data_IF_044742687464
#
_entry.id   IF_044742687464
#
_cell.length_a   1.000
_cell.length_b   1.000
_cell.length_c   1.000
_cell.angle_alpha   90.00
_cell.angle_beta   90.00
_cell.angle_gamma   90.00
#
_symmetry.space_group_name_H-M   'P 1'
#
loop_
_entity.id
_entity.type
_entity.pdbx_description
1 polymer ?
#
# COMPACT_ATOMS: atom_id res chain seq x y z
N UNK A 1 -37.35 51.01 -8.08
CA UNK A 1 -36.30 51.17 -8.10
C UNK A 1 -35.16 50.54 -7.20
N UNK A 2 -34.78 49.25 -7.99
CA UNK A 2 -34.87 48.95 -8.92
C UNK A 2 -33.92 49.11 -9.87
N UNK A 3 -33.07 49.11 -10.12
CA UNK A 3 -32.41 49.07 -11.42
C UNK A 3 -32.10 48.20 -12.13
N UNK A 4 -32.70 47.79 -13.09
CA UNK A 4 -32.36 46.24 -14.60
C UNK A 4 -31.65 47.43 -15.68
N UNK A 5 -31.15 46.66 -16.73
CA UNK A 5 -30.80 46.79 -17.77
C UNK A 5 -28.95 46.49 -17.67
N UNK A 6 -28.18 45.88 -18.70
CA UNK A 6 -28.40 44.71 -19.54
C UNK A 6 -27.40 43.86 -20.28
N UNK A 7 -27.65 42.88 -20.59
CA UNK A 7 -26.21 41.89 -20.83
C UNK A 7 -25.93 42.23 -22.68
N UNK A 8 -24.15 42.78 -22.95
CA UNK A 8 -24.07 42.64 -23.91
C UNK A 8 -23.47 41.28 -24.41
N UNK A 9 -23.54 40.72 -25.75
CA UNK A 9 -23.24 40.04 -26.82
C UNK A 9 -22.08 39.67 -27.48
N UNK A 10 -21.96 38.70 -28.12
CA UNK A 10 -21.62 37.99 -29.55
C UNK A 10 -20.31 38.99 -29.46
N UNK A 11 -18.90 37.43 -30.18
CA UNK A 11 -18.69 37.31 -31.14
C UNK A 11 -16.82 36.87 -31.26
N UNK A 12 -16.34 36.53 -32.01
CA UNK A 12 -16.69 35.28 -33.53
C UNK A 12 -15.17 34.58 -33.20
N UNK A 13 -15.31 33.86 -34.40
CA UNK A 13 -14.01 33.33 -35.13
C UNK A 13 -13.19 32.23 -34.47
N UNK A 14 -13.34 31.13 -35.02
CA UNK A 14 -11.78 30.40 -34.98
C UNK A 14 -10.60 30.47 -35.83
N UNK A 15 -9.63 29.54 -36.13
CA UNK A 15 -9.66 28.77 -37.66
C UNK A 15 -8.82 27.06 -36.90
N UNK A 16 -8.93 26.41 -38.20
CA UNK A 16 -8.96 24.99 -37.76
C UNK A 16 -6.74 25.23 -38.46
N UNK A 17 -6.91 24.13 -38.10
CA UNK A 17 -5.20 23.25 -38.59
C UNK A 17 -5.60 21.63 -38.74
N UNK A 18 -4.84 21.79 -40.13
CA UNK A 18 -5.20 20.04 -40.53
C UNK A 18 -3.67 19.67 -40.69
N UNK A 19 -3.74 17.96 -40.21
CA UNK A 19 -2.42 17.35 -40.49
C UNK A 19 -2.29 17.21 -41.59
N UNK A 20 -0.68 17.20 -42.26
CA UNK A 20 -0.45 16.71 -43.31
C UNK A 20 0.28 15.30 -43.41
N UNK A 21 0.50 14.82 -44.65
CA UNK A 21 0.77 13.43 -44.76
C UNK A 21 2.07 13.12 -45.53
N UNK A 22 2.04 11.62 -45.58
CA UNK A 22 3.44 10.95 -47.00
C UNK A 22 4.75 11.16 -46.22
N UNK A 23 5.71 10.84 -46.42
CA UNK A 23 6.20 9.64 -46.90
C UNK A 23 7.49 9.14 -47.07
N UNK A 24 8.05 7.60 -47.49
CA UNK A 24 7.56 6.46 -47.87
C UNK A 24 7.86 5.37 -46.93
N UNK A 25 8.41 4.33 -46.45
CA UNK A 25 8.96 3.69 -47.99
C UNK A 25 9.16 2.13 -47.48
N UNK A 26 10.35 1.36 -48.47
CA UNK A 26 9.90 -0.53 -48.52
C UNK A 26 11.23 -1.07 -48.54
N UNK A 27 11.43 -2.28 -48.36
CA UNK A 27 12.85 -3.45 -48.58
C UNK A 27 13.04 -3.99 -46.79
N UNK A 28 13.28 -5.14 -47.52
CA UNK A 28 13.15 -5.95 -48.49
C UNK A 28 13.01 -7.75 -47.62
N UNK A 29 12.81 -8.60 -48.33
CA UNK A 29 12.57 -10.21 -48.12
C UNK A 29 14.14 -10.82 -47.25
N UNK A 30 13.71 -11.63 -46.20
CA UNK A 30 14.04 -12.96 -46.72
C UNK A 30 13.79 -14.27 -45.36
N UNK A 31 13.29 -15.74 -45.78
CA UNK A 31 12.81 -16.34 -44.86
C UNK A 31 13.91 -17.44 -45.49
N UNK A 32 13.96 -18.34 -43.98
CA UNK A 32 14.39 -19.81 -44.00
C UNK A 32 14.04 -20.27 -42.90
N UNK A 33 14.62 -21.54 -43.13
CA UNK A 33 13.52 -22.59 -41.90
C UNK A 33 14.62 -23.52 -40.80
N UNK A 34 13.89 -24.28 -39.94
CA UNK A 34 14.50 -25.39 -39.41
C UNK A 34 15.95 -25.51 -38.54
N UNK A 35 15.43 -25.99 -37.15
CA UNK A 35 15.74 -26.10 -36.23
C UNK A 35 16.81 -27.14 -36.59
N UNK A 36 17.84 -27.42 -35.56
CA UNK A 36 18.01 -28.82 -34.74
C UNK A 36 17.69 -28.82 -32.97
N UNK A 37 17.24 -30.14 -32.43
CA UNK A 37 17.59 -29.96 -30.80
C UNK A 37 18.58 -30.47 -30.33
N UNK A 38 19.24 -29.98 -29.50
CA UNK A 38 19.47 -31.33 -28.23
C UNK A 38 19.83 -30.66 -26.78
N UNK A 39 19.16 -31.46 -25.62
CA UNK A 39 19.62 -31.72 -24.62
C UNK A 39 19.82 -31.02 -23.58
N UNK A 40 19.35 -30.65 -22.21
CA UNK A 40 19.86 -30.74 -21.39
C UNK A 40 19.05 -30.98 -20.03
N UNK A 41 19.49 -32.08 -19.11
CA UNK A 41 19.60 -33.36 -18.42
C UNK A 41 18.14 -33.30 -17.20
N UNK A 42 17.52 -34.37 -17.01
CA UNK A 42 16.53 -34.31 -16.20
C UNK A 42 17.20 -34.43 -14.81
N UNK A 43 16.84 -33.33 -14.37
CA UNK A 43 17.35 -33.25 -12.70
C UNK A 43 15.92 -34.30 -11.86
N UNK A 44 16.21 -34.81 -10.82
CA UNK A 44 15.22 -35.69 -10.15
C UNK A 44 14.46 -35.11 -9.29
N UNK A 45 13.04 -35.48 -9.42
CA UNK A 45 11.91 -35.59 -9.07
C UNK A 45 11.94 -36.30 -7.53
N UNK A 46 13.12 -35.67 -6.41
CA UNK A 46 12.74 -35.84 -5.11
C UNK A 46 13.02 -34.94 -3.90
N UNK A 47 12.25 -35.16 -2.82
CA UNK A 47 11.90 -34.21 -1.60
C UNK A 47 11.55 -32.77 -1.73
N UNK A 48 10.77 -32.64 -1.83
CA UNK A 48 9.65 -31.75 -1.07
C UNK A 48 8.12 -31.56 -0.39
N UNK A 49 7.51 -32.84 -0.98
CA UNK A 49 6.31 -33.28 -0.73
C UNK A 49 5.39 -32.78 0.63
N UNK A 50 6.69 -32.63 1.89
CA UNK A 50 6.47 -32.56 3.32
C UNK A 50 6.21 -31.57 3.78
N UNK A 51 7.55 -30.74 3.34
CA UNK A 51 7.24 -28.67 4.10
C UNK A 51 6.34 -28.79 4.00
N UNK A 52 5.58 -28.52 2.68
CA UNK A 52 4.43 -27.57 1.95
C UNK A 52 3.27 -28.24 2.74
N UNK A 53 3.14 -29.20 3.64
CA UNK A 53 1.65 -29.62 3.97
C UNK A 53 1.91 -28.94 5.84
N UNK A 54 2.78 -28.25 6.23
CA UNK A 54 3.34 -27.21 7.61
C UNK A 54 2.93 -25.96 7.09
N UNK A 55 3.44 -25.92 5.86
CA UNK A 55 3.31 -24.07 5.75
C UNK A 55 1.55 -23.60 4.70
N UNK A 56 0.83 -23.57 6.11
CA UNK A 56 -0.49 -23.20 6.17
C UNK A 56 -0.08 -21.83 6.39
N UNK A 57 0.67 -21.02 5.11
CA UNK A 57 1.45 -19.63 4.97
C UNK A 57 -0.15 -19.29 4.54
N UNK A 58 -0.88 -18.04 5.58
CA UNK A 58 -1.79 -17.49 4.55
C UNK A 58 -1.33 -16.36 3.83
N UNK A 59 -0.68 -16.94 2.79
CA UNK A 59 -0.45 -16.04 1.53
C UNK A 59 -1.18 -14.76 1.46
N UNK A 60 -0.78 -13.61 1.73
CA UNK A 60 -1.79 -12.78 1.62
C UNK A 60 -2.12 -12.17 -0.05
N UNK A 61 -3.23 -12.74 -0.18
CA UNK A 61 -4.39 -12.48 -1.65
C UNK A 61 -3.72 -11.18 -2.54
N UNK A 62 -2.76 -11.27 -3.02
CA UNK A 62 -2.64 -10.29 -4.39
C UNK A 62 -3.70 -9.98 -5.12
N UNK A 63 -4.74 -9.21 -4.48
CA UNK A 63 -6.04 -9.55 -5.38
C UNK A 63 -5.69 -8.20 -6.37
N UNK A 64 -5.18 -8.60 -7.82
CA UNK A 64 -5.46 -7.55 -8.75
C UNK A 64 -5.91 -6.10 -8.61
N UNK A 65 -5.75 -5.04 -8.83
CA UNK A 65 -5.72 -3.26 -8.95
C UNK A 65 -7.67 -3.36 -9.53
N UNK A 66 -7.03 -4.09 -10.49
CA UNK A 66 -8.89 -3.70 -12.04
C UNK A 66 -9.58 -5.18 -11.07
N UNK A 67 -9.63 -5.87 -10.33
CA UNK A 67 -10.83 -6.77 -10.14
C UNK A 67 -11.83 -6.44 -9.16
N UNK A 68 -13.01 -6.71 -9.97
CA UNK A 68 -13.87 -5.68 -10.00
C UNK A 68 -15.07 -6.50 -8.89
N UNK A 69 -14.87 -6.18 -7.48
CA UNK A 69 -15.94 -7.17 -6.37
C UNK A 69 -16.82 -6.27 -6.37
N UNK A 70 -18.04 -7.78 -6.62
CA UNK A 70 -19.06 -7.29 -5.76
C UNK A 70 -20.28 -7.73 -4.51
N UNK A 71 -21.24 -7.31 -3.87
CA UNK A 71 -21.82 -8.17 -2.94
C UNK A 71 -23.13 -8.31 -2.91
N UNK A 72 -23.87 -9.19 -2.04
CA UNK A 72 -25.44 -9.32 -1.78
C UNK A 72 -25.55 -9.44 -0.75
N UNK A 73 -25.09 -8.78 0.17
CA UNK A 73 -25.35 -8.83 1.88
C UNK A 73 -26.54 -8.22 2.13
N UNK A 74 -27.07 -9.03 2.89
CA UNK A 74 -28.41 -8.81 3.76
C UNK A 74 -28.40 -8.15 4.89
N UNK A 75 -26.66 -7.97 6.09
CA UNK A 75 -26.53 -7.79 6.89
C UNK A 75 -25.61 -6.37 6.52
N UNK A 76 -26.17 -5.48 5.93
CA UNK A 76 -26.30 -3.91 5.77
C UNK A 76 -24.89 -3.95 5.10
N UNK A 77 -23.64 -5.12 4.76
CA UNK A 77 -22.44 -4.59 4.91
C UNK A 77 -21.66 -4.39 5.88
N UNK A 78 -22.10 -3.90 7.69
CA UNK A 78 -21.44 -3.54 8.60
C UNK A 78 -20.11 -4.37 9.63
N UNK A 79 -19.53 -5.12 8.19
CA UNK A 79 -18.62 -6.27 8.94
C UNK A 79 -18.02 -7.00 7.76
N UNK A 80 -16.76 -7.68 7.86
CA UNK A 80 -15.84 -7.99 7.05
C UNK A 80 -16.12 -9.58 5.71
N UNK A 81 -17.62 -9.93 6.41
CA UNK A 81 -18.13 -10.78 6.21
C UNK A 81 -18.51 -9.95 4.56
N UNK A 82 -18.57 -8.68 4.51
CA UNK A 82 -18.62 -7.99 2.73
C UNK A 82 -17.35 -8.45 2.11
N UNK A 83 -17.78 -8.92 0.71
CA UNK A 83 -16.80 -8.90 0.21
C UNK A 83 -16.08 -7.75 -0.52
N UNK A 84 -17.06 -6.91 -0.39
CA UNK A 84 -16.34 -5.11 -0.78
C UNK A 84 -15.69 -4.64 0.34
N UNK A 85 -16.13 -4.98 1.59
CA UNK A 85 -14.92 -4.43 2.94
C UNK A 85 -13.84 -5.28 2.91
N UNK A 86 -13.83 -6.49 2.84
CA UNK A 86 -12.84 -7.77 2.84
C UNK A 86 -11.99 -7.16 1.78
N UNK A 87 -12.02 -6.60 0.38
CA UNK A 87 -10.94 -6.31 -0.43
C UNK A 87 -10.65 -4.64 -0.64
N UNK A 88 -10.99 -3.91 0.74
CA UNK A 88 -11.18 -2.82 0.51
C UNK A 88 -11.67 -1.87 -0.31
N UNK A 89 -12.72 -2.61 -0.75
CA UNK A 89 -13.72 -1.53 -1.49
C UNK A 89 -14.73 -1.09 -1.13
N UNK A 90 -15.34 0.04 -1.36
CA UNK A 90 -16.83 0.62 -1.47
C UNK A 90 -17.56 -0.04 -2.03
N UNK A 91 -19.29 -0.57 -1.98
CA UNK A 91 -19.80 -0.90 -2.04
C UNK A 91 -20.25 0.20 -3.66
N UNK A 92 -20.05 0.07 -4.45
CA UNK A 92 -20.47 0.72 -6.02
C UNK A 92 -22.00 -0.01 -6.49
N UNK A 93 -22.53 0.44 -7.50
CA UNK A 93 -23.39 0.30 -8.31
C UNK A 93 -23.92 -1.37 -8.50
N UNK A 94 -23.15 -1.83 -8.48
CA UNK A 94 -23.47 -3.30 -9.02
C UNK A 94 -23.21 -4.36 -7.81
N UNK A 95 -23.54 -3.55 -6.54
CA UNK A 95 -24.00 -4.52 -5.14
C UNK A 95 -25.48 -4.31 -5.16
N UNK A 96 -25.84 -5.50 -4.75
CA UNK A 96 -27.16 -5.97 -4.27
C UNK A 96 -27.37 -6.07 -2.96
N UNK A 97 -27.34 -5.48 -2.24
CA UNK A 97 -26.61 -5.55 -0.54
C UNK A 97 -28.10 -4.48 -0.39
N UNK A 98 -28.42 -4.69 1.13
CA UNK A 98 -29.82 -3.77 1.51
C UNK A 98 -28.98 -3.05 2.50
N UNK A 99 -29.74 -1.94 2.49
CA UNK A 99 -29.29 -0.69 3.81
C UNK A 99 -27.45 -0.77 4.10
N UNK A 100 -27.07 -0.39 3.08
CA UNK A 100 -25.77 -0.62 2.96
C UNK A 100 -24.66 0.57 3.82
N UNK A 101 -24.30 0.21 4.66
CA UNK A 101 -22.89 0.76 5.89
C UNK A 101 -21.83 0.46 5.64
N UNK A 102 -21.38 0.18 4.79
CA UNK A 102 -19.83 -0.10 4.43
C UNK A 102 -19.33 1.17 4.82
N UNK A 103 -18.43 0.97 5.78
CA UNK A 103 -17.11 2.19 6.13
C UNK A 103 -16.92 3.22 5.29
N UNK A 104 -16.17 2.07 3.72
CA UNK A 104 -15.20 2.23 2.82
C UNK A 104 -16.19 3.70 1.54
N UNK A 105 -17.52 3.19 1.78
CA UNK A 105 -18.49 3.85 1.55
C UNK A 105 -18.49 5.26 1.60
N UNK A 106 -18.27 5.98 3.12
CA UNK A 106 -18.09 7.17 3.05
C UNK A 106 -16.82 7.62 2.30
N UNK A 107 -15.30 7.12 2.08
CA UNK A 107 -14.19 7.48 1.27
C UNK A 107 -14.90 7.50 -0.10
N UNK A 108 -15.64 6.90 -0.64
CA UNK A 108 -15.91 6.73 -2.14
C UNK A 108 -16.04 8.07 -2.27
N UNK A 109 -17.89 8.95 -1.51
CA UNK A 109 -18.18 9.70 -1.20
C UNK A 109 -17.69 10.79 -1.14
N UNK A 110 -16.64 11.17 -0.38
CA UNK A 110 -15.80 11.95 -0.15
C UNK A 110 -14.96 12.31 -1.25
N UNK A 111 -14.84 11.54 -2.40
CA UNK A 111 -14.16 11.70 -3.62
C UNK A 111 -14.67 12.05 -4.47
N UNK A 112 -16.16 11.98 -4.50
CA UNK A 112 -17.37 12.15 -5.72
C UNK A 112 -17.72 10.85 -6.64
N UNK A 113 -16.84 9.66 -5.98
CA UNK A 113 -16.39 8.68 -7.04
C UNK A 113 -17.75 8.04 -6.72
N UNK A 114 -18.46 7.00 -7.48
CA UNK A 114 -19.29 5.63 -7.56
C UNK A 114 -18.67 4.53 -6.46
N UNK A 115 -17.49 3.93 -6.80
CA UNK A 115 -16.77 3.52 -6.51
C UNK A 115 -15.65 3.31 -6.10
N UNK A 116 -14.53 3.17 -4.79
CA UNK A 116 -13.30 3.50 -5.19
C UNK A 116 -12.27 1.58 -4.24
N UNK A 117 -11.25 1.62 -4.15
CA UNK A 117 -10.51 0.48 -3.83
C UNK A 117 -9.38 1.41 -2.90
N UNK A 118 -9.71 1.24 -1.42
CA UNK A 118 -9.12 1.83 -0.69
C UNK A 118 -7.55 0.84 -0.28
N UNK A 119 -6.10 1.85 0.10
CA UNK A 119 -5.16 0.98 0.33
C UNK A 119 -5.64 0.70 1.47
N UNK A 120 -5.07 -0.90 2.17
CA UNK A 120 -5.42 -1.89 2.81
C UNK A 120 -5.34 -1.12 4.08
N UNK A 121 -4.27 -0.55 4.38
CA UNK A 121 -3.47 0.33 5.76
C UNK A 121 -4.54 1.31 5.63
N UNK A 122 -4.60 2.17 4.75
CA UNK A 122 -6.43 3.24 5.41
C UNK A 122 -7.54 2.57 5.34
N UNK A 123 -7.86 1.55 4.97
CA UNK A 123 -8.74 0.87 5.27
C UNK A 123 -9.26 0.19 6.16
N UNK A 124 -8.11 0.05 6.90
CA UNK A 124 -8.29 -0.42 8.21
C UNK A 124 -7.92 0.76 9.15
N UNK A 125 -7.29 1.76 9.07
CA UNK A 125 -7.31 2.95 9.97
C UNK A 125 -8.94 3.31 9.89
N UNK A 126 -9.56 3.62 9.04
CA UNK A 126 -10.88 3.83 8.64
C UNK A 126 -11.53 3.26 9.94
N UNK A 127 -11.64 1.56 9.81
CA UNK A 127 -12.77 0.81 10.60
C UNK A 127 -12.25 0.94 12.12
N UNK A 128 -10.71 1.61 12.56
CA UNK A 128 -10.22 1.96 13.79
C UNK A 128 -11.09 3.14 14.06
N UNK A 129 -11.36 4.11 13.36
CA UNK A 129 -11.82 5.60 13.55
C UNK A 129 -13.49 5.29 14.05
N UNK A 130 -13.79 4.00 13.05
CA UNK A 130 -15.85 3.48 13.45
C UNK A 130 -16.38 4.42 12.70
N UNK A 131 -17.64 4.56 13.05
CA UNK A 131 -19.14 4.65 12.35
C UNK A 131 -18.60 6.55 12.47
N UNK A 132 -18.22 6.71 13.61
CA UNK A 132 -18.58 8.36 13.65
C UNK A 132 -17.35 9.18 12.40
N UNK A 133 -16.19 8.63 12.11
CA UNK A 133 -15.20 9.65 11.00
C UNK A 133 -16.44 10.11 10.19
N UNK A 134 -15.95 11.52 9.80
CA UNK A 134 -16.46 12.29 9.09
C UNK A 134 -15.31 13.05 8.39
N UNK A 135 -14.73 12.51 6.81
CA UNK A 135 -13.28 13.02 6.15
C UNK A 135 -14.11 14.65 5.84
N UNK A 136 -15.44 15.04 5.95
CA UNK A 136 -15.24 16.37 5.25
C UNK A 136 -15.16 17.58 6.22
N UNK A 137 -15.03 17.26 8.16
CA UNK A 137 -14.77 18.05 9.08
C UNK A 137 -13.60 18.70 8.75
N UNK A 138 -13.34 19.86 8.76
CA UNK A 138 -12.05 20.46 8.96
C UNK A 138 -10.84 20.14 9.82
N UNK A 139 -11.15 19.32 11.02
CA UNK A 139 -10.41 18.86 11.77
C UNK A 139 -9.89 17.70 11.21
N UNK A 140 -10.60 16.84 10.63
CA UNK A 140 -10.09 15.31 10.05
C UNK A 140 -9.28 15.73 8.91
N UNK A 141 -9.23 16.68 8.18
CA UNK A 141 -8.91 16.90 6.92
C UNK A 141 -7.15 17.56 7.27
N UNK A 142 -7.14 17.98 8.66
CA UNK A 142 -6.15 18.91 8.98
C UNK A 142 -4.89 17.79 9.49
N UNK A 143 -6.11 17.01 10.29
CA UNK A 143 -5.07 15.51 11.34
C UNK A 143 -4.70 14.85 9.73
N UNK A 144 -5.19 14.45 9.15
CA UNK A 144 -4.70 13.63 7.76
C UNK A 144 -3.62 14.42 6.83
N UNK A 145 -3.98 15.48 6.78
CA UNK A 145 -2.88 16.33 5.81
C UNK A 145 -1.19 16.53 6.82
N UNK A 146 -1.42 17.03 8.02
CA UNK A 146 -0.30 16.63 8.86
C UNK A 146 0.32 15.24 8.89
N UNK A 147 -0.66 14.10 8.74
CA UNK A 147 0.64 12.65 8.43
C UNK A 147 0.63 12.66 7.49
N UNK A 148 0.38 12.93 6.23
CA UNK A 148 0.70 12.33 4.84
C UNK A 148 1.65 13.40 4.70
N UNK A 149 2.28 15.08 4.99
CA UNK A 149 3.04 15.28 4.95
C UNK A 149 4.05 15.71 6.73
N UNK A 150 3.99 14.69 7.18
CA UNK A 150 4.76 14.80 8.48
C UNK A 150 5.07 15.75 9.04
N UNK A 151 4.31 16.68 9.51
CA UNK A 151 4.26 18.17 9.93
C UNK A 151 3.27 18.00 11.46
N UNK A 152 3.55 18.86 12.31
CA UNK A 152 2.75 19.19 13.36
C UNK A 152 1.53 19.87 12.52
N UNK A 153 -0.28 19.60 13.13
CA UNK A 153 -1.26 20.53 13.00
C UNK A 153 -1.33 22.29 12.71
N UNK A 154 -0.17 22.45 13.65
CA UNK A 154 -0.15 23.86 13.85
C UNK A 154 1.62 24.91 12.84
N UNK A 155 1.64 23.73 12.25
CA UNK A 155 3.07 23.88 11.11
C UNK A 155 2.37 23.78 10.08
N UNK A 156 0.93 24.70 9.79
CA UNK A 156 0.07 24.29 8.48
C UNK A 156 1.02 24.97 6.86
N UNK A 157 1.86 25.80 7.54
CA UNK A 157 2.74 26.64 6.53
C UNK A 157 4.23 25.99 6.03
N UNK A 158 4.18 25.14 6.91
CA UNK A 158 5.95 24.54 7.05
C UNK A 158 5.82 23.53 5.34
N UNK A 159 7.18 23.22 5.54
CA UNK A 159 7.68 22.15 4.23
C UNK A 159 7.13 20.84 5.09
N UNK A 160 7.00 20.06 3.79
CA UNK A 160 6.75 18.82 3.79
C UNK A 160 7.77 17.97 4.21
N UNK A 161 7.80 17.04 5.25
CA UNK A 161 8.90 16.16 5.88
C UNK A 161 9.05 14.48 5.38
N UNK A 162 9.81 13.84 5.06
CA UNK A 162 9.90 12.22 4.04
C UNK A 162 10.43 12.98 2.95
N UNK A 163 11.32 11.82 2.84
CA UNK A 163 12.25 12.04 1.53
C UNK A 163 11.48 12.22 -0.13
N UNK A 164 10.80 11.57 -0.01
CA UNK A 164 9.78 11.13 -1.46
C UNK A 164 9.71 12.73 -1.79
N UNK A 165 8.96 13.69 -1.30
CA UNK A 165 8.87 14.80 -1.52
C UNK A 165 10.19 15.72 -2.12
N UNK A 166 11.22 15.14 -2.14
CA UNK A 166 12.06 15.37 -2.77
C UNK A 166 13.41 14.73 -3.59
N UNK A 167 13.48 13.12 -3.09
CA UNK A 167 14.11 12.82 -4.03
C UNK A 167 13.80 12.08 -5.12
N UNK A 168 12.76 12.30 -5.79
CA UNK A 168 12.42 12.23 -7.27
C UNK A 168 11.60 10.43 -7.36
N UNK A 169 11.79 9.76 -6.01
CA UNK A 169 11.07 8.70 -6.03
C UNK A 169 9.37 8.11 -6.90
N UNK A 170 8.90 9.55 -6.17
CA UNK A 170 7.58 9.43 -7.02
C UNK A 170 7.58 11.07 -7.54
N UNK A 171 7.00 11.59 -8.86
CA UNK A 171 7.26 12.69 -9.43
C UNK A 171 5.98 13.40 -9.10
N UNK A 172 4.64 12.82 -8.92
CA UNK A 172 3.59 13.41 -8.80
C UNK A 172 3.34 14.09 -7.26
N UNK A 173 3.92 12.48 -6.10
CA UNK A 173 4.25 13.50 -4.52
C UNK A 173 5.16 14.65 -4.54
N UNK A 174 6.26 14.04 -5.12
CA UNK A 174 7.18 15.69 -5.52
C UNK A 174 6.70 17.16 -6.13
N UNK A 175 5.92 17.15 -6.97
CA UNK A 175 4.96 17.88 -7.39
C UNK A 175 3.82 18.72 -6.69
N UNK A 176 3.14 18.08 -5.77
CA UNK A 176 2.20 18.13 -4.83
C UNK A 176 3.12 18.88 -3.43
N UNK A 177 4.68 18.76 -3.16
CA UNK A 177 4.78 19.30 -2.22
C UNK A 177 5.16 20.88 -2.72
N UNK A 178 6.26 20.60 -3.80
CA UNK A 178 6.11 21.95 -4.26
C UNK A 178 5.24 22.82 -4.41
N UNK A 179 3.70 22.50 -4.87
CA UNK A 179 2.73 23.76 -5.09
C UNK A 179 2.09 24.00 -3.73
N UNK A 180 2.15 23.15 -2.72
CA UNK A 180 1.86 23.30 -1.38
C UNK A 180 2.53 24.43 -0.54
N UNK A 181 4.25 24.37 -1.30
CA UNK A 181 5.18 25.13 -0.30
C UNK A 181 4.55 27.24 -1.61
N UNK A 182 4.62 26.48 -2.71
CA UNK A 182 3.86 27.77 -3.94
C UNK A 182 2.45 28.07 -3.64
N UNK A 183 1.35 27.71 -2.73
CA UNK A 183 0.02 28.09 -2.61
C UNK A 183 -0.09 28.65 -1.30
N UNK A 184 -0.30 29.96 -1.52
CA UNK A 184 -0.91 30.92 -0.56
C UNK A 184 -1.95 31.36 0.41
N UNK A 185 -3.04 30.56 -0.44
CA UNK A 185 -4.50 30.65 0.06
C UNK A 185 -4.90 28.90 0.40
N UNK A 186 -5.73 28.84 1.20
CA UNK A 186 -6.50 27.86 1.46
C UNK A 186 -7.05 27.47 0.07
N UNK A 187 -7.79 28.49 -0.81
CA UNK A 187 -8.60 28.00 -2.45
C UNK A 187 -7.56 27.39 -3.35
N UNK A 188 -6.20 27.76 -2.56
CA UNK A 188 -4.84 26.57 -3.85
C UNK A 188 -4.18 25.24 -3.13
N UNK A 189 -4.58 25.95 -2.02
CA UNK A 189 -3.97 24.40 -0.77
C UNK A 189 -5.45 23.27 -0.51
N UNK A 190 -6.17 23.52 -0.77
CA UNK A 190 -7.46 22.78 -1.05
C UNK A 190 -7.38 21.74 -1.94
N UNK A 191 -7.53 21.81 -3.23
CA UNK A 191 -7.17 20.85 -4.15
C UNK A 191 -5.64 19.78 -4.62
N UNK A 192 -4.73 20.67 -3.66
CA UNK A 192 -3.36 20.32 -3.43
C UNK A 192 -3.36 19.03 -2.53
N UNK A 193 -4.74 19.22 -1.48
CA UNK A 193 -4.80 18.29 -0.20
C UNK A 193 -5.73 17.53 -0.87
N UNK A 194 -7.01 17.31 -1.65
CA UNK A 194 -7.62 16.60 -1.87
C UNK A 194 -6.37 14.99 -3.45
N UNK A 195 -5.67 15.96 -4.02
CA UNK A 195 -4.75 15.31 -4.55
C UNK A 195 -3.94 14.19 -4.34
N UNK A 196 -3.52 14.93 -3.12
CA UNK A 196 -2.24 14.29 -1.90
C UNK A 196 -3.26 13.35 -0.99
N UNK A 197 -4.75 13.38 -0.83
CA UNK A 197 -5.34 12.15 -0.10
C UNK A 197 -5.79 11.63 -1.48
N UNK A 198 -5.89 11.60 -2.51
CA UNK A 198 -6.02 10.59 -3.59
C UNK A 198 -5.06 9.91 -3.79
N UNK A 199 -3.66 10.45 -3.40
CA UNK A 199 -2.44 9.41 -3.15
C UNK A 199 -2.35 8.55 -2.00
N UNK A 200 -2.56 8.92 -1.02
CA UNK A 200 -2.60 8.46 -0.17
C UNK A 200 -3.06 7.30 0.30
N UNK A 201 -3.95 7.17 0.00
CA UNK A 201 -5.58 6.72 -0.06
C UNK A 201 -6.18 5.17 -0.88
N UNK A 202 -6.37 5.81 -2.20
CA UNK A 202 -6.17 5.02 -3.27
C UNK A 202 -5.36 3.88 -4.20
N UNK A 203 -5.43 2.79 -3.93
CA UNK A 203 -4.78 1.50 -4.53
C UNK A 203 -4.56 2.03 -6.32
N UNK A 204 -3.27 2.59 -6.51
CA UNK A 204 -3.24 2.56 -7.94
C UNK A 204 -2.12 1.87 -8.34
N UNK A 205 -1.15 1.50 -7.33
CA UNK A 205 0.15 0.48 -7.51
C UNK A 205 1.14 1.21 -7.58
N UNK A 206 1.51 2.74 -7.20
CA UNK A 206 2.84 3.48 -7.31
C UNK A 206 3.23 3.18 -5.11
N UNK A 207 3.32 4.51 -4.42
CA UNK A 207 3.14 4.65 -3.50
C UNK A 207 1.99 5.00 -2.65
N UNK A 208 1.66 4.52 -1.59
CA UNK A 208 0.88 5.07 -0.57
C UNK A 208 1.40 5.03 0.98
N UNK A 209 0.65 6.49 1.41
CA UNK A 209 0.37 6.65 3.01
C UNK A 209 0.35 5.16 3.94
N UNK A 210 1.34 4.92 4.73
CA UNK A 210 0.93 3.76 5.76
C UNK A 210 0.81 4.34 7.05
N UNK A 211 -0.48 4.46 7.34
CA UNK A 211 -0.68 4.98 8.97
C UNK A 211 -0.11 3.80 9.90
N UNK A 212 0.33 2.46 9.67
CA UNK A 212 1.02 1.81 10.27
C UNK A 212 2.94 2.23 10.62
N UNK A 213 3.24 2.48 9.26
CA UNK A 213 4.48 3.22 10.09
C UNK A 213 4.83 4.76 9.76
N UNK A 214 3.56 5.77 9.60
CA UNK A 214 3.55 6.79 9.79
C UNK A 214 4.28 7.45 8.15
N UNK A 215 4.59 7.02 7.70
CA UNK A 215 5.67 7.30 5.96
C UNK A 215 5.09 6.56 4.88
N UNK A 216 5.81 7.04 3.94
CA UNK A 216 5.06 6.50 2.26
C UNK A 216 6.02 5.39 2.19
N UNK A 217 5.01 4.64 1.57
CA UNK A 217 5.63 2.97 1.37
C UNK A 217 5.29 3.11 -0.34
N UNK A 218 6.23 1.74 -0.98
CA UNK A 218 6.23 1.12 -2.08
C UNK A 218 5.14 0.01 -2.11
N UNK A 219 4.43 0.16 -3.36
CA UNK A 219 3.30 -0.89 -3.31
C UNK A 219 3.82 -2.67 -3.53
N UNK A 220 5.33 -2.27 -4.20
CA UNK A 220 5.86 -3.24 -4.32
C UNK A 220 6.22 -4.04 -2.94
N UNK A 221 6.19 -3.28 -2.05
CA UNK A 221 7.72 -3.64 -0.96
C UNK A 221 7.28 -3.65 0.32
N UNK A 222 5.53 -3.12 0.78
CA UNK A 222 4.64 -3.50 1.66
C UNK A 222 3.82 -3.99 1.96
N UNK A 223 2.99 -4.68 2.52
CA UNK A 223 2.14 -5.38 2.19
C UNK A 223 1.29 -5.60 3.80
N UNK A 224 0.06 -4.87 3.75
CA UNK A 224 -0.61 -4.71 4.80
C UNK A 224 -1.29 -6.40 5.19
N UNK A 225 -0.96 -6.71 6.49
CA UNK A 225 -1.47 -8.01 7.06
C UNK A 225 -2.93 -8.33 7.54
N UNK A 226 -3.88 -8.94 7.10
CA UNK A 226 -4.89 -8.61 7.32
C UNK A 226 -5.40 -9.36 8.73
N UNK A 227 -4.25 -9.92 9.32
CA UNK A 227 -4.78 -10.92 10.58
C UNK A 227 -3.80 -9.99 12.17
N UNK A 228 -2.73 -9.23 11.85
CA UNK A 228 -2.01 -8.53 12.49
C UNK A 228 -2.79 -7.39 12.33
N UNK A 229 -3.62 -7.14 11.67
CA UNK A 229 -3.31 -5.63 11.31
C UNK A 229 -2.93 -4.33 10.66
N UNK A 230 -1.36 -4.56 10.67
CA UNK A 230 -0.45 -3.98 10.47
C UNK A 230 0.58 -3.99 8.93
N UNK A 231 1.07 -2.73 8.49
CA UNK A 231 2.09 -3.09 7.15
C UNK A 231 3.13 -4.03 7.59
N UNK A 232 4.15 -5.03 7.11
CA UNK A 232 4.88 -5.52 6.91
C UNK A 232 5.92 -5.65 5.69
N UNK A 233 6.94 -6.09 6.02
CA UNK A 233 7.50 -6.42 4.50
C UNK A 233 6.93 -7.19 3.51
N UNK A 234 7.61 -7.17 1.96
CA UNK A 234 6.57 -7.83 1.32
C UNK A 234 7.04 -9.37 1.11
N UNK A 235 7.65 -9.74 1.66
CA UNK A 235 8.31 -10.87 1.77
C UNK A 235 8.28 -11.91 3.25
N UNK A 236 7.58 -10.81 3.94
CA UNK A 236 6.87 -11.31 5.12
C UNK A 236 5.36 -12.14 4.56
N UNK A 237 5.52 -12.99 5.86
CA UNK A 237 3.88 -14.05 6.57
C UNK A 237 3.27 -14.15 7.64
N UNK A 238 2.38 -14.38 7.75
CA UNK A 238 1.62 -14.37 8.69
C UNK A 238 1.30 -16.14 9.02
N UNK A 239 2.41 -16.28 9.98
CA UNK A 239 2.37 -17.43 10.48
C UNK A 239 1.50 -17.92 11.70
N UNK A 240 0.81 -18.58 11.36
CA UNK A 240 -1.13 -19.13 11.47
C UNK A 240 -0.30 -19.47 13.73
N UNK A 241 0.98 -20.10 13.40
CA UNK A 241 0.46 -21.54 14.46
C UNK A 241 1.92 -20.35 15.50
N UNK A 242 2.01 -19.14 15.45
CA UNK A 242 2.75 -17.80 16.44
C UNK A 242 1.95 -16.80 16.40
N UNK A 243 1.04 -16.75 15.69
CA UNK A 243 -0.12 -15.67 15.87
C UNK A 243 0.65 -14.44 15.07
N UNK A 244 1.78 -14.34 14.33
CA UNK A 244 2.36 -13.10 14.00
C UNK A 244 3.20 -13.07 12.90
N UNK A 245 3.30 -11.82 11.53
CA UNK A 245 4.29 -11.55 10.67
C UNK A 245 5.88 -12.26 11.04
N UNK A 246 6.71 -12.63 9.94
CA UNK A 246 7.74 -13.62 10.04
C UNK A 246 8.29 -13.26 8.81
N UNK A 247 9.60 -12.77 8.91
CA UNK A 247 11.09 -13.15 7.75
C UNK A 247 11.49 -14.40 7.48
N UNK A 248 11.47 -15.41 6.93
CA UNK A 248 11.63 -16.54 6.56
C UNK A 248 13.21 -17.21 6.77
N UNK A 249 14.37 -15.87 5.61
CA UNK A 249 15.39 -15.93 5.52
C UNK A 249 16.42 -16.23 6.52
N UNK A 250 16.73 -15.34 6.94
CA UNK A 250 17.06 -15.30 8.54
C UNK A 250 17.54 -16.33 9.62
N UNK A 251 16.07 -17.10 9.59
CA UNK A 251 16.22 -18.43 10.50
C UNK A 251 16.27 -19.79 10.16
N UNK A 252 16.16 -19.60 8.56
CA UNK A 252 16.56 -20.66 8.03
C UNK A 252 18.48 -21.14 8.04
N UNK A 253 19.07 -20.17 8.37
CA UNK A 253 20.47 -20.56 7.87
C UNK A 253 20.81 -21.31 9.86
N UNK A 254 19.69 -20.48 11.04
CA UNK A 254 20.42 -20.47 12.33
C UNK A 254 19.63 -21.51 13.15
N UNK A 255 18.21 -21.56 12.22
CA UNK A 255 17.38 -23.03 12.67
C UNK A 255 17.36 -24.28 11.83
N UNK A 256 18.46 -24.07 11.04
CA UNK A 256 19.04 -25.91 10.07
C UNK A 256 19.38 -26.10 11.22
N UNK A 257 20.16 -25.79 11.99
CA UNK A 257 20.86 -26.16 13.36
C UNK A 257 20.67 -26.74 14.72
N UNK A 258 18.96 -26.16 14.48
CA UNK A 258 18.38 -25.94 15.97
C UNK A 258 16.68 -26.71 15.49
N UNK A 259 16.87 -27.82 14.80
CA UNK A 259 15.72 -28.27 14.44
C UNK A 259 15.35 -29.32 15.36
N UNK A 260 14.41 -28.31 16.29
CA UNK A 260 13.32 -29.10 16.76
C UNK A 260 12.67 -28.38 17.60
N UNK A 261 12.10 -27.07 17.55
CA UNK A 261 11.65 -26.08 18.92
C UNK A 261 10.63 -24.99 17.64
N UNK A 262 9.71 -26.13 16.94
CA UNK A 262 8.67 -25.38 17.55
C UNK A 262 6.99 -25.80 18.48
N UNK A 263 7.84 -26.28 19.52
CA UNK A 263 6.76 -26.90 20.30
C UNK A 263 8.24 -26.05 21.91
N UNK A 264 7.35 -26.40 22.84
CA UNK A 264 7.43 -25.58 24.23
C UNK A 264 8.09 -24.39 24.62
N UNK A 265 7.25 -24.34 25.84
CA UNK A 265 7.49 -22.82 26.04
C UNK A 265 9.04 -22.49 26.93
N UNK A 266 10.26 -22.96 26.29
CA UNK A 266 11.53 -22.70 26.81
C UNK A 266 12.05 -22.00 25.78
N UNK A 267 11.92 -20.61 26.23
CA UNK A 267 12.60 -19.64 25.88
C UNK A 267 14.11 -18.80 26.83
N UNK A 268 13.32 -18.81 27.90
CA UNK A 268 14.23 -18.19 29.21
C UNK A 268 15.33 -19.14 29.19
N UNK A 269 15.26 -20.90 29.45
CA UNK A 269 16.35 -21.66 29.84
C UNK A 269 17.54 -21.13 28.46
N UNK A 270 17.26 -20.94 27.25
CA UNK A 270 18.17 -20.89 26.18
C UNK A 270 19.16 -19.95 26.13
N UNK A 271 18.36 -18.63 26.77
CA UNK A 271 19.38 -17.40 27.30
C UNK A 271 19.93 -17.55 28.08
N UNK A 272 19.91 -18.41 29.04
CA UNK A 272 20.65 -18.48 30.06
C UNK A 272 21.98 -18.94 29.55
N UNK A 273 21.88 -20.50 28.80
CA UNK A 273 22.75 -20.92 27.95
C UNK A 273 23.53 -20.40 26.73
N UNK A 274 22.96 -18.97 26.59
CA UNK A 274 24.05 -18.31 25.54
C UNK A 274 24.81 -16.82 26.21
N UNK A 275 24.23 -16.95 27.40
CA UNK A 275 24.96 -16.02 28.34
C UNK A 275 25.84 -16.51 29.31
N UNK A 276 25.90 -17.90 28.98
CA UNK A 276 27.22 -18.59 29.38
C UNK A 276 28.25 -18.74 28.61
N UNK A 277 27.84 -18.99 27.11
CA UNK A 277 29.00 -19.01 26.25
C UNK A 277 29.71 -17.20 26.10
N UNK A 278 28.87 -16.81 25.77
CA UNK A 278 29.61 -15.43 25.52
C UNK A 278 29.97 -14.81 27.15
N UNK A 279 29.76 -15.11 28.16
CA UNK A 279 30.88 -15.33 29.18
C UNK A 279 32.18 -15.78 29.45
N UNK A 280 32.04 -16.70 28.92
CA UNK A 280 33.54 -17.41 28.84
C UNK A 280 34.63 -16.69 27.59
N UNK A 281 34.13 -15.81 26.23
CA UNK A 281 34.91 -15.13 25.77
C UNK A 281 35.44 -14.24 26.44
N UNK A 282 34.60 -13.37 27.16
CA UNK A 282 34.95 -11.94 28.07
C UNK A 282 36.32 -12.71 28.90
N UNK A 283 36.07 -13.81 29.46
CA UNK A 283 37.35 -14.13 30.79
C UNK A 283 38.09 -14.51 29.87
N UNK A 284 38.10 -15.31 28.02
CA UNK A 284 39.44 -15.26 27.61
C UNK A 284 40.30 -14.27 27.12
N UNK A 285 39.40 -13.40 26.82
CA UNK A 285 40.46 -12.21 25.94
C UNK A 285 41.01 -11.26 27.30
N UNK A 286 40.50 -11.28 28.80
CA UNK A 286 41.33 -10.54 29.40
C UNK A 286 42.65 -11.61 29.99
N UNK A 287 42.50 -12.75 29.50
CA UNK A 287 43.58 -13.41 30.26
C UNK A 287 45.02 -13.55 28.91
N UNK A 288 44.59 -13.25 27.65
CA UNK A 288 45.59 -12.65 26.96
C UNK A 288 46.37 -11.42 26.56
N UNK A 289 45.93 -10.05 27.54
CA UNK A 289 46.30 -8.87 27.36
C UNK A 289 46.94 -8.54 28.58
N UNK A 290 47.97 -9.63 29.28
CA UNK A 290 48.15 -10.21 30.56
C UNK A 290 49.31 -10.45 30.60
N UNK A 291 50.11 -9.97 29.93
CA UNK A 291 51.71 -10.38 30.30
C UNK A 291 52.86 -9.93 28.94
#
# INVERSE_FOLDING_TARGET
MEHIDEPLSESDAGPDIAPDLASDSESDHIANENTPERNEDQISESDDETVNKNRKVTELKQHNIFANFSCSCKNECASERCKCSENSFSCGPTCKCTSCVNLLNKFALFFGEEKLRATNCFASWMKQQGPGLDLHSAYTQEELRSLIMGVDEKKYYDEPEGSIFYDGSDEEIQRLGERWLKAKTEAQRKPIRMALFKKAFIEDGGYYFSFCSGAWEEFSQTRHCFVCDECNDWRDWHCKDCGKCQWDLLKKLLFGLLNNVCRSDYVESFLHGLLMVFGLCSLFERKLRGQ
#
